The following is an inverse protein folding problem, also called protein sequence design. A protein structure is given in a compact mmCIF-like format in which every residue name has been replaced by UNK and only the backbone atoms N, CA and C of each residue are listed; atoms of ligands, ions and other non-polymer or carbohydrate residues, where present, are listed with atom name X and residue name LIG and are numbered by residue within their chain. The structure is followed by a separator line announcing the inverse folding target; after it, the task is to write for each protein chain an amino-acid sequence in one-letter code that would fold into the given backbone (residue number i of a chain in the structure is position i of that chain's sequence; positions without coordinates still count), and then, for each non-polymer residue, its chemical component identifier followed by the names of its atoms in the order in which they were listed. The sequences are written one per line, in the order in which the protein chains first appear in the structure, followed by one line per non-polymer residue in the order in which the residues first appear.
data_IF_067756578020
#
_entry.id   IF_067756578020
#
_cell.length_a   1.000
_cell.length_b   1.000
_cell.length_c   1.000
_cell.angle_alpha   90.00
_cell.angle_beta   90.00
_cell.angle_gamma   90.00
#
_symmetry.space_group_name_H-M   'P 1'
#
loop_
_entity.id
_entity.type
_entity.pdbx_description
1 polymer ?
#
# COMPACT_ATOMS: atom_id res chain seq x y z
N UNK A 1 39.91 -62.14 4.17
CA UNK A 1 38.97 -63.01 3.91
C UNK A 1 37.19 -63.04 3.84
N UNK A 2 36.81 -64.13 3.05
CA UNK A 2 35.76 -64.23 2.07
C UNK A 2 34.45 -64.03 2.56
N UNK A 3 33.19 -63.83 1.86
CA UNK A 3 32.00 -63.96 2.09
C UNK A 3 31.04 -63.82 2.75
N UNK A 4 30.25 -63.55 2.30
CA UNK A 4 28.91 -63.87 3.12
C UNK A 4 27.69 -62.90 3.65
N UNK A 5 25.99 -62.41 3.40
CA UNK A 5 25.38 -63.07 2.48
C UNK A 5 24.37 -62.63 2.45
N UNK A 6 23.73 -62.42 1.06
CA UNK A 6 21.97 -62.35 1.11
C UNK A 6 20.95 -63.03 2.26
N UNK A 7 20.04 -61.79 2.00
CA UNK A 7 19.01 -62.82 2.62
C UNK A 7 17.73 -61.48 2.87
N UNK A 8 16.70 -61.13 3.25
CA UNK A 8 15.37 -61.87 2.51
C UNK A 8 14.17 -60.36 2.62
N UNK A 9 13.25 -60.82 1.52
CA UNK A 9 12.19 -59.92 1.08
C UNK A 9 11.38 -59.94 2.06
N UNK A 10 10.58 -58.81 2.35
CA UNK A 10 9.21 -58.97 2.84
C UNK A 10 8.34 -57.72 1.70
N UNK A 11 7.22 -58.31 1.36
CA UNK A 11 6.00 -57.90 0.85
C UNK A 11 5.15 -56.79 1.44
N UNK A 12 5.05 -55.01 1.15
CA UNK A 12 3.94 -54.38 1.30
C UNK A 12 3.10 -53.46 -0.01
N UNK A 13 1.86 -54.46 -0.37
CA UNK A 13 0.76 -54.46 -0.78
C UNK A 13 0.45 -53.03 -1.27
N UNK A 14 0.43 -52.85 -2.67
CA UNK A 14 -0.05 -51.42 -3.03
C UNK A 14 -1.62 -51.18 -2.43
N UNK A 15 -2.20 -49.93 -2.15
CA UNK A 15 -3.36 -49.57 -2.93
C UNK A 15 -3.36 -48.17 -3.07
N UNK A 16 -3.91 -47.46 -4.11
CA UNK A 16 -4.07 -46.69 -5.10
C UNK A 16 -5.96 -46.59 -4.61
N UNK A 17 -5.96 -45.37 -4.26
CA UNK A 17 -7.42 -45.07 -4.13
C UNK A 17 -7.79 -43.69 -4.79
N UNK A 18 -8.17 -43.88 -5.97
CA UNK A 18 -8.98 -43.00 -6.97
C UNK A 18 -10.50 -43.62 -7.06
N UNK A 19 -11.02 -43.02 -6.93
CA UNK A 19 -12.55 -42.29 -8.03
C UNK A 19 -12.74 -40.70 -7.91
N UNK A 20 -13.26 -39.82 -8.92
CA UNK A 20 -14.44 -39.95 -10.03
C UNK A 20 -13.83 -39.37 -11.17
N UNK A 21 -14.23 -39.34 -11.99
CA UNK A 21 -14.56 -38.82 -13.71
C UNK A 21 -16.17 -39.38 -13.84
N UNK A 22 -16.87 -38.48 -14.13
CA UNK A 22 -18.03 -38.56 -15.00
C UNK A 22 -18.16 -36.86 -15.60
N UNK A 23 -17.76 -36.78 -16.63
CA UNK A 23 -18.59 -36.75 -17.95
C UNK A 23 -19.20 -35.82 -18.49
N UNK A 24 -18.60 -35.17 -19.23
CA UNK A 24 -19.35 -34.45 -20.84
C UNK A 24 -20.95 -34.16 -20.80
N UNK A 25 -20.80 -32.65 -21.03
CA UNK A 25 -21.75 -32.06 -22.06
C UNK A 25 -20.84 -31.23 -22.77
N UNK A 26 -20.86 -31.04 -24.12
CA UNK A 26 -20.55 -29.99 -25.01
C UNK A 26 -21.96 -29.55 -25.53
N UNK A 27 -21.38 -28.15 -26.10
CA UNK A 27 -21.99 -27.42 -27.18
C UNK A 27 -23.06 -27.05 -26.97
N UNK A 28 -23.63 -25.51 -26.90
CA UNK A 28 -24.09 -24.52 -27.96
C UNK A 28 -24.09 -23.23 -27.44
N UNK A 29 -23.29 -22.35 -28.47
CA UNK A 29 -23.64 -20.67 -28.84
C UNK A 29 -25.26 -20.14 -28.19
N UNK A 30 -24.69 -19.56 -28.07
CA UNK A 30 -25.80 -17.71 -28.57
C UNK A 30 -25.92 -17.20 -26.66
N UNK A 31 -25.41 -15.64 -27.19
CA UNK A 31 -25.90 -14.38 -26.46
C UNK A 31 -26.83 -14.29 -25.14
N UNK A 32 -26.10 -12.87 -24.27
CA UNK A 32 -26.70 -12.08 -24.33
C UNK A 32 -27.86 -12.85 -22.99
N UNK A 33 -27.47 -11.81 -21.29
CA UNK A 33 -28.41 -11.01 -20.94
C UNK A 33 -27.72 -10.16 -19.49
N UNK A 34 -27.41 -9.07 -19.24
CA UNK A 34 -27.19 -8.30 -18.37
C UNK A 34 -28.35 -8.60 -17.56
N UNK A 35 -28.88 -8.88 -16.22
CA UNK A 35 -29.71 -8.67 -15.54
C UNK A 35 -28.97 -8.70 -13.78
N UNK A 36 -28.33 -7.99 -13.47
CA UNK A 36 -27.75 -7.53 -12.03
C UNK A 36 -28.59 -7.33 -10.97
N UNK A 37 -29.45 -7.84 -10.72
CA UNK A 37 -30.46 -7.78 -9.42
C UNK A 37 -30.04 -8.86 -7.78
N UNK A 38 -28.93 -7.78 -7.33
CA UNK A 38 -28.32 -8.95 -5.72
C UNK A 38 -29.20 -7.03 -5.16
N UNK A 39 -29.95 -7.45 -4.87
CA UNK A 39 -30.84 -6.70 -3.38
C UNK A 39 -30.78 -7.20 -2.72
N UNK A 40 -29.35 -7.35 -1.79
CA UNK A 40 -29.26 -8.06 -0.46
C UNK A 40 -28.61 -6.98 0.24
N UNK A 41 -28.77 -6.97 1.74
CA UNK A 41 -28.07 -6.25 2.79
C UNK A 41 -27.62 -4.57 2.56
N UNK A 42 -29.57 -3.98 2.44
CA UNK A 42 -29.64 -2.61 3.36
C UNK A 42 -29.25 -2.82 4.81
N UNK A 43 -28.11 -2.77 5.43
CA UNK A 43 -27.98 -3.08 6.84
C UNK A 43 -26.77 -1.97 7.09
N UNK A 44 -27.29 -0.91 7.73
CA UNK A 44 -26.44 0.43 8.21
C UNK A 44 -25.33 0.24 8.55
N UNK A 45 -24.12 -0.38 7.64
CA UNK A 45 -22.77 -0.55 7.65
C UNK A 45 -21.96 0.37 7.93
N UNK A 46 -21.94 1.44 9.06
CA UNK A 46 -21.11 1.95 10.02
C UNK A 46 -19.49 1.78 9.12
N UNK A 47 -18.98 2.63 8.84
CA UNK A 47 -17.03 2.99 8.97
C UNK A 47 -16.82 1.47 7.58
N UNK A 48 -16.98 1.46 6.44
CA UNK A 48 -15.94 0.76 6.34
C UNK A 48 -15.77 1.49 4.64
N UNK A 49 -15.58 3.03 4.57
CA UNK A 49 -15.27 4.31 3.51
C UNK A 49 -14.70 5.26 4.38
N UNK A 50 -13.62 5.30 4.85
CA UNK A 50 -13.52 6.19 5.79
C UNK A 50 -11.74 6.19 5.75
N UNK A 51 -10.83 6.90 5.17
CA UNK A 51 -9.51 7.27 5.37
C UNK A 51 -8.23 6.33 4.62
N UNK A 52 -8.58 6.22 3.29
CA UNK A 52 -8.03 5.01 2.77
C UNK A 52 -7.92 5.36 1.40
N UNK A 53 -9.32 6.33 1.11
CA UNK A 53 -9.50 6.51 -0.86
C UNK A 53 -8.63 7.85 -1.08
N UNK A 54 -7.61 7.63 -2.03
CA UNK A 54 -7.32 8.74 -3.36
C UNK A 54 -8.06 10.06 -2.57
N UNK A 55 -7.56 11.19 -2.09
CA UNK A 55 -8.34 12.37 -2.07
C UNK A 55 -9.50 12.77 -3.24
N UNK A 56 -10.70 13.02 -3.00
CA UNK A 56 -11.54 12.94 -3.50
C UNK A 56 -11.05 12.85 -4.90
N UNK A 57 -11.65 12.14 -5.75
CA UNK A 57 -11.05 12.00 -7.33
C UNK A 57 -11.79 13.38 -8.13
N UNK A 58 -12.95 13.68 -7.62
CA UNK A 58 -13.13 15.41 -8.09
C UNK A 58 -12.60 16.50 -6.74
N UNK A 59 -12.13 17.23 -7.47
CA UNK A 59 -11.34 18.57 -6.77
C UNK A 59 -12.79 19.47 -6.44
N UNK A 60 -13.42 19.12 -7.23
CA UNK A 60 -14.41 20.22 -7.25
C UNK A 60 -15.27 20.32 -5.65
N UNK A 61 -15.16 18.93 -4.91
CA UNK A 61 -15.55 18.60 -3.31
C UNK A 61 -14.67 18.72 -2.80
N UNK A 62 -13.40 19.80 -2.74
CA UNK A 62 -12.57 19.88 -1.34
C UNK A 62 -13.08 21.41 -1.25
N UNK A 63 -12.45 21.99 0.28
CA UNK A 63 -12.62 23.38 0.58
C UNK A 63 -11.43 24.00 -0.73
N UNK A 64 -10.60 23.95 -1.17
CA UNK A 64 -9.62 24.47 -2.44
C UNK A 64 -9.22 23.47 -3.32
N UNK A 65 -10.45 23.62 -4.81
CA UNK A 65 -10.16 22.92 -5.51
C UNK A 65 -9.30 23.22 -6.60
N UNK A 66 -8.85 24.32 -6.61
CA UNK A 66 -7.45 24.59 -7.24
C UNK A 66 -6.37 24.28 -6.78
N UNK A 67 -5.75 24.03 -5.69
CA UNK A 67 -4.76 23.81 -5.45
C UNK A 67 -4.64 22.11 -5.46
N UNK A 68 -6.24 21.52 -5.06
CA UNK A 68 -6.32 19.96 -5.43
C UNK A 68 -6.31 19.77 -7.00
N UNK A 69 -6.48 20.25 -7.84
CA UNK A 69 -6.47 20.30 -9.24
C UNK A 69 -4.32 20.50 -9.41
N UNK A 70 -4.06 21.69 -9.20
CA UNK A 70 -2.88 21.74 -9.69
C UNK A 70 -1.82 20.38 -8.67
N UNK A 71 -2.02 19.98 -7.75
CA UNK A 71 -1.53 18.79 -7.03
C UNK A 71 -1.49 17.80 -7.43
N UNK A 72 -3.11 17.23 -8.33
CA UNK A 72 -2.98 16.22 -8.85
C UNK A 72 -2.03 16.29 -10.08
N UNK A 73 -2.07 17.59 -11.14
CA UNK A 73 -1.43 17.65 -12.17
C UNK A 73 -0.17 17.50 -11.97
N UNK A 74 0.52 18.63 -11.25
CA UNK A 74 2.06 17.87 -10.47
C UNK A 74 2.36 16.20 -10.27
N UNK A 75 1.03 15.43 -9.59
CA UNK A 75 1.21 13.99 -9.17
C UNK A 75 1.26 12.98 -10.74
N UNK A 76 0.51 13.54 -11.78
CA UNK A 76 0.44 13.19 -13.14
C UNK A 76 1.68 13.20 -13.98
N UNK A 77 2.26 14.52 -13.94
CA UNK A 77 3.45 14.72 -14.93
C UNK A 77 4.75 13.13 -13.90
N UNK A 78 4.33 13.54 -12.74
CA UNK A 78 6.06 13.16 -12.17
C UNK A 78 5.28 11.46 -12.41
N UNK A 79 4.30 10.79 -12.61
CA UNK A 79 3.96 9.25 -13.18
C UNK A 79 4.13 8.91 -14.35
N UNK A 80 3.98 10.11 -15.21
CA UNK A 80 3.79 10.17 -16.66
C UNK A 80 5.81 10.09 -17.16
N UNK A 81 6.34 11.25 -16.37
CA UNK A 81 7.58 10.83 -16.38
C UNK A 81 8.57 9.32 -16.51
N UNK A 82 7.86 8.60 -15.45
CA UNK A 82 8.23 7.58 -14.78
C UNK A 82 7.84 6.44 -15.29
N UNK A 83 6.39 6.45 -16.55
CA UNK A 83 5.79 5.77 -16.78
C UNK A 83 6.38 4.49 -17.36
N UNK A 84 7.31 4.49 -18.07
CA UNK A 84 8.03 3.15 -19.01
C UNK A 84 9.20 2.35 -18.10
N UNK A 85 9.37 3.10 -16.82
CA UNK A 85 9.73 2.14 -15.96
C UNK A 85 9.32 1.02 -15.16
N UNK A 86 10.36 0.20 -15.17
CA UNK A 86 9.37 -1.06 -14.12
C UNK A 86 10.03 -1.42 -12.73
N UNK A 87 9.29 -2.18 -11.76
CA UNK A 87 10.28 -2.15 -10.29
C UNK A 87 11.01 -1.22 -9.77
N UNK A 88 12.42 -1.60 -9.53
CA UNK A 88 13.26 -0.93 -8.56
C UNK A 88 13.61 0.49 -9.32
N UNK A 89 13.84 0.67 -10.87
CA UNK A 89 13.69 1.62 -11.42
C UNK A 89 12.76 2.69 -11.96
N UNK A 90 11.75 1.94 -11.58
CA UNK A 90 10.71 3.07 -11.34
C UNK A 90 10.55 3.81 -9.99
N UNK A 91 10.89 2.95 -9.12
CA UNK A 91 11.15 3.58 -7.32
C UNK A 91 11.98 4.66 -7.93
N UNK A 92 13.42 4.57 -8.04
CA UNK A 92 14.22 5.68 -8.08
C UNK A 92 14.17 6.71 -9.14
N UNK A 93 13.00 6.55 -10.17
CA UNK A 93 12.78 7.60 -11.20
C UNK A 93 12.08 8.33 -9.97
N UNK A 94 10.81 7.57 -9.40
CA UNK A 94 9.97 8.47 -8.37
C UNK A 94 10.26 9.46 -7.37
N UNK A 95 11.77 8.79 -6.85
CA UNK A 95 12.53 9.43 -5.51
C UNK A 95 13.25 10.57 -6.54
N UNK A 96 13.79 10.78 -7.37
CA UNK A 96 14.47 11.35 -8.44
C UNK A 96 13.28 12.93 -8.41
N UNK A 97 12.29 12.63 -9.50
CA UNK A 97 11.27 13.47 -9.52
C UNK A 97 10.69 14.51 -8.26
N UNK A 98 10.97 13.42 -7.05
CA UNK A 98 10.32 13.96 -5.74
C UNK A 98 11.14 15.32 -5.25
N UNK A 99 13.00 14.99 -5.70
CA UNK A 99 13.91 16.06 -5.69
C UNK A 99 13.47 17.02 -6.28
N UNK A 100 13.30 16.94 -7.33
CA UNK A 100 12.17 17.92 -8.45
C UNK A 100 11.33 19.31 -7.96
N UNK A 101 10.17 18.72 -6.92
CA UNK A 101 9.29 19.14 -6.62
C UNK A 101 9.29 20.34 -6.25
N UNK A 102 8.30 21.51 -6.32
CA UNK A 102 8.40 22.59 -6.15
C UNK A 102 7.43 23.11 -4.73
N UNK A 103 8.01 22.91 -3.60
CA UNK A 103 7.32 23.20 -2.40
C UNK A 103 6.37 24.44 -2.28
N UNK A 104 6.30 24.90 -2.80
CA UNK A 104 6.02 26.30 -2.61
C UNK A 104 4.28 25.87 -3.59
N UNK A 105 3.91 24.97 -3.90
CA UNK A 105 3.00 24.65 -4.85
C UNK A 105 2.17 23.59 -3.76
N UNK A 106 2.86 22.95 -2.58
CA UNK A 106 2.16 22.17 -1.92
C UNK A 106 1.31 22.68 -0.76
N UNK A 107 0.28 21.92 -0.17
CA UNK A 107 -0.20 22.29 0.58
C UNK A 107 0.37 22.72 1.58
N UNK A 108 1.12 22.08 2.45
CA UNK A 108 1.87 22.59 3.65
C UNK A 108 3.30 22.68 2.69
N UNK A 109 3.91 23.66 2.31
CA UNK A 109 5.73 23.65 1.86
C UNK A 109 6.53 23.52 3.26
N UNK A 110 6.15 23.51 4.17
CA UNK A 110 7.38 23.30 5.16
C UNK A 110 7.67 21.46 5.26
N UNK A 111 6.34 20.95 5.00
CA UNK A 111 6.77 19.67 5.16
C UNK A 111 6.77 18.91 4.04
N UNK A 112 7.04 19.71 2.76
CA UNK A 112 7.54 19.15 1.24
C UNK A 112 8.56 19.44 1.62
N UNK A 113 9.43 20.19 2.38
CA UNK A 113 10.78 20.94 2.25
C UNK A 113 11.71 19.99 3.45
N UNK A 114 10.87 19.79 4.63
CA UNK A 114 11.45 18.53 5.33
C UNK A 114 11.27 17.09 4.41
N UNK A 115 10.31 16.64 3.71
CA UNK A 115 10.31 15.59 2.94
C UNK A 115 11.63 15.35 2.03
N UNK A 116 12.12 16.52 1.32
CA UNK A 116 13.04 16.39 0.23
C UNK A 116 14.26 16.37 1.33
N UNK A 117 14.43 17.28 2.22
CA UNK A 117 15.68 17.20 2.84
C UNK A 117 15.98 15.46 3.34
N UNK A 118 15.03 14.53 3.43
CA UNK A 118 14.81 13.42 4.40
C UNK A 118 15.07 12.18 2.49
N UNK A 119 14.74 12.44 1.79
CA UNK A 119 15.16 11.96 0.59
C UNK A 119 16.68 11.93 0.09
N UNK A 120 17.16 13.06 0.33
CA UNK A 120 18.67 13.13 -0.15
C UNK A 120 19.15 12.19 1.04
N UNK A 121 19.11 12.70 2.08
CA UNK A 121 19.78 11.93 3.25
C UNK A 121 19.34 10.46 3.56
N UNK A 122 18.59 9.99 2.56
CA UNK A 122 18.42 8.57 2.31
C UNK A 122 18.58 7.93 1.09
N UNK A 123 19.00 8.52 0.36
CA UNK A 123 19.21 7.72 -1.15
C UNK A 123 20.36 7.31 -1.08
N UNK A 124 20.33 5.84 -1.72
CA UNK A 124 21.15 5.07 -1.74
C UNK A 124 20.61 3.84 -1.42
N UNK A 125 18.85 4.37 -0.80
CA UNK A 125 18.20 3.13 0.11
C UNK A 125 16.95 2.78 -0.69
N UNK A 126 16.20 1.39 -1.17
CA UNK A 126 15.56 1.34 -1.79
C UNK A 126 14.42 0.48 -0.93
N UNK A 127 12.94 0.78 -1.73
CA UNK A 127 11.84 -0.19 -1.16
C UNK A 127 11.63 0.00 0.26
N UNK A 128 11.73 -0.80 1.55
CA UNK A 128 11.20 -0.48 2.75
C UNK A 128 12.44 0.55 3.81
N UNK A 129 13.56 -0.43 3.23
CA UNK A 129 14.56 1.04 3.77
C UNK A 129 14.64 2.12 3.60
N UNK A 130 14.58 2.18 2.57
CA UNK A 130 14.23 3.82 2.23
C UNK A 130 13.26 4.26 2.47
N UNK A 131 12.03 3.89 2.79
CA UNK A 131 10.73 4.56 3.29
C UNK A 131 11.17 4.35 5.01
N UNK A 132 11.59 3.94 5.24
CA UNK A 132 11.80 3.60 7.16
C UNK A 132 13.13 4.79 7.39
N UNK A 133 14.29 5.20 6.38
CA UNK A 133 14.93 5.96 6.64
C UNK A 133 14.04 7.46 6.29
N UNK A 134 13.42 7.78 5.69
CA UNK A 134 12.60 8.70 5.44
C UNK A 134 11.56 9.37 6.68
N UNK A 135 11.00 7.79 6.86
CA UNK A 135 10.00 8.49 8.19
C UNK A 135 10.62 9.02 9.43
N UNK A 136 12.13 8.29 10.04
CA UNK A 136 13.05 8.64 10.68
C UNK A 136 13.38 9.90 10.69
N UNK A 137 13.60 10.64 9.41
CA UNK A 137 13.84 11.51 9.12
C UNK A 137 13.35 12.57 8.92
N UNK A 138 12.13 12.60 9.01
CA UNK A 138 10.76 13.43 8.95
C UNK A 138 9.95 13.06 10.25
N UNK A 139 10.39 12.67 11.04
CA UNK A 139 10.05 12.57 12.33
C UNK A 139 11.00 13.56 13.51
N UNK A 140 10.63 14.16 14.76
CA UNK A 140 9.18 14.28 15.00
C UNK A 140 8.90 15.10 13.77
N UNK A 141 7.21 15.32 13.73
CA UNK A 141 6.18 16.03 13.45
C UNK A 141 6.50 17.67 14.07
N UNK A 142 7.21 18.64 13.91
CA UNK A 142 6.54 19.57 14.47
C UNK A 142 4.87 20.02 14.27
N UNK A 143 4.45 19.81 15.77
CA UNK A 143 3.30 19.83 16.20
C UNK A 143 3.12 21.14 16.72
N UNK A 144 3.80 22.57 17.03
CA UNK A 144 3.89 23.50 17.59
C UNK A 144 3.06 24.84 16.34
N UNK A 145 2.84 24.02 15.53
CA UNK A 145 1.93 24.77 14.40
C UNK A 145 0.62 24.05 14.01
N UNK A 146 0.31 23.27 14.61
CA UNK A 146 -0.65 22.15 14.27
C UNK A 146 -1.96 22.93 14.95
N UNK A 147 -2.86 23.00 13.56
CA UNK A 147 -4.52 23.50 14.51
C UNK A 147 -4.53 22.94 15.72
N UNK A 148 -4.52 21.90 15.95
CA UNK A 148 -4.70 21.09 17.39
C UNK A 148 -3.21 19.83 17.54
N UNK A 149 -2.80 20.54 18.54
CA UNK A 149 -1.21 20.06 18.49
C UNK A 149 -1.42 18.40 19.21
N UNK A 150 -2.41 18.29 19.78
CA UNK A 150 -2.81 17.17 20.86
C UNK A 150 -2.96 15.76 19.50
N UNK A 151 -3.98 16.15 18.15
CA UNK A 151 -3.92 15.40 17.64
C UNK A 151 -2.55 15.22 16.75
N UNK A 152 -1.57 16.20 16.64
CA UNK A 152 -0.87 16.00 15.93
C UNK A 152 0.74 15.04 16.71
N UNK A 153 0.42 15.10 18.16
CA UNK A 153 1.21 14.63 19.13
C UNK A 153 1.10 13.49 18.98
N UNK A 154 -0.26 12.74 19.18
CA UNK A 154 -0.67 11.22 18.93
C UNK A 154 -0.12 10.68 17.91
N UNK A 155 -0.93 11.72 16.71
CA UNK A 155 -0.35 11.10 15.27
C UNK A 155 1.38 10.84 15.02
N UNK A 156 2.12 11.34 15.51
CA UNK A 156 3.59 11.38 15.88
C UNK A 156 3.97 10.45 16.39
N UNK A 157 3.84 9.96 17.73
CA UNK A 157 3.23 8.91 18.77
C UNK A 157 3.16 7.36 18.00
N UNK A 158 2.29 7.48 17.57
CA UNK A 158 1.92 6.16 16.70
C UNK A 158 2.44 5.80 15.77
N UNK A 159 2.96 6.76 14.63
CA UNK A 159 3.66 6.82 13.81
C UNK A 159 5.22 6.40 14.13
N UNK A 160 5.51 6.64 15.14
CA UNK A 160 7.27 6.14 16.42
C UNK A 160 6.94 5.09 16.09
N UNK A 161 6.17 5.20 17.13
CA UNK A 161 5.56 2.98 17.91
C UNK A 161 5.46 2.03 16.51
N UNK A 162 5.07 2.34 15.33
CA UNK A 162 4.81 1.50 14.14
C UNK A 162 6.06 1.60 13.15
N UNK A 163 7.53 2.59 13.27
CA UNK A 163 8.13 3.12 12.60
C UNK A 163 8.81 1.61 11.98
N UNK A 164 8.61 0.26 12.70
CA UNK A 164 9.35 -0.74 12.39
C UNK A 164 8.51 -1.46 10.63
N UNK A 165 7.12 -1.29 11.15
CA UNK A 165 6.55 -1.98 9.83
C UNK A 165 6.63 -0.78 9.04
N UNK A 166 5.96 -2.07 7.87
CA UNK A 166 5.57 -0.97 6.07
C UNK A 166 4.30 -1.32 5.82
N UNK A 167 4.07 -0.47 4.73
CA UNK A 167 2.77 -0.97 3.57
C UNK A 167 1.87 -1.05 4.45
N UNK A 168 0.59 -1.81 4.57
CA UNK A 168 -0.92 -2.07 5.11
C UNK A 168 -0.36 -2.51 6.69
N UNK A 169 0.55 -2.99 6.78
CA UNK A 169 0.87 -3.19 8.52
C UNK A 169 1.37 -1.78 9.13
N UNK A 170 2.23 -0.98 8.48
CA UNK A 170 2.27 -0.09 9.60
C UNK A 170 0.54 0.76 9.51
N UNK A 171 0.37 1.16 8.30
CA UNK A 171 -1.21 1.74 8.75
C UNK A 171 -2.30 1.18 9.51
N UNK A 172 -2.16 -0.20 9.68
CA UNK A 172 -3.46 -0.83 10.57
C UNK A 172 -2.55 -1.02 11.94
N UNK A 173 -1.11 -0.77 12.60
CA UNK A 173 -0.80 -0.64 13.57
C UNK A 173 -1.32 1.12 14.15
N UNK A 174 -0.61 1.66 13.37
CA UNK A 174 -1.23 3.34 13.40
C UNK A 174 -2.30 3.95 14.07
N UNK A 175 -3.42 2.78 12.84
CA UNK A 175 -4.88 2.93 13.68
C UNK A 175 -5.37 2.44 14.38
N UNK A 176 -4.73 1.27 15.29
CA UNK A 176 -4.87 0.42 16.46
C UNK A 176 -4.20 1.34 17.56
N UNK A 177 -3.19 2.18 17.39
CA UNK A 177 -2.80 2.98 18.50
C UNK A 177 -3.10 4.14 18.90
N UNK A 178 -4.18 4.55 17.64
CA UNK A 178 -4.88 5.42 17.55
C UNK A 178 -6.60 5.33 18.91
N UNK A 179 -6.81 3.74 17.96
CA UNK A 179 -7.99 3.42 18.45
C UNK A 179 -8.03 3.43 19.80
N UNK A 180 -6.60 2.93 20.51
CA UNK A 180 -6.36 2.62 21.63
C UNK A 180 -6.47 3.51 22.56
N UNK A 181 -6.66 4.20 22.50
CA UNK A 181 -6.33 6.36 23.06
C UNK A 181 -7.19 6.97 22.89
N UNK A 182 -8.96 6.27 22.71
CA UNK A 182 -10.08 7.04 22.58
C UNK A 182 -10.90 6.09 23.80
#
# INVERSE_FOLDING_TARGET
MQMGSLIVAVLAASLFAAPAIAQSGAGKDTSTSMDGTSAAMQGAGYRRGMLGTRGPSDCSRTKDPQQCAARRAAHRQVYEACRDKRGSEREQCLHQQAAQIDCTQARIPEQCVQRKAAYALCKGRTGPQFRNCVLQKTLPADCSRASDAAVCQRQDKARKLCAAKSGSEHRQCVLEVLGAGQ
#
